data_IF_321234055064
#
_entry.id   IF_321234055064
#
_cell.length_a   1.000
_cell.length_b   1.000
_cell.length_c   1.000
_cell.angle_alpha   90.00
_cell.angle_beta   90.00
_cell.angle_gamma   90.00
#
_symmetry.space_group_name_H-M   'P 1'
#
loop_
_entity.id
_entity.type
_entity.pdbx_description
1 polymer ?
#
# COMPACT_ATOMS: atom_id res chain seq x y z
N UNK A 1 -5.75 9.17 19.66
CA UNK A 1 -7.18 9.23 18.51
C UNK A 1 -6.88 8.43 17.61
N UNK A 2 -5.35 8.29 16.66
CA UNK A 2 -5.00 7.40 15.90
C UNK A 2 -5.47 6.24 16.05
N UNK A 3 -5.17 5.30 17.14
CA UNK A 3 -5.20 3.89 17.33
C UNK A 3 -6.77 3.60 17.03
N UNK A 4 -7.77 4.58 18.04
CA UNK A 4 -9.24 4.31 17.57
C UNK A 4 -9.41 4.66 16.27
N UNK A 5 -9.48 5.20 15.07
CA UNK A 5 -9.62 5.38 14.11
C UNK A 5 -9.34 4.67 13.21
N UNK A 6 -7.88 3.94 13.20
CA UNK A 6 -7.40 2.33 12.94
C UNK A 6 -8.29 1.16 13.30
N UNK A 7 -8.52 1.01 14.74
CA UNK A 7 -9.24 -0.03 15.15
C UNK A 7 -10.78 0.06 14.14
N UNK A 8 -11.33 1.12 13.80
CA UNK A 8 -12.91 1.37 13.49
C UNK A 8 -12.94 0.91 11.97
N UNK A 9 -11.52 1.55 11.57
CA UNK A 9 -11.60 1.02 10.25
C UNK A 9 -11.19 -0.54 9.95
N UNK A 10 -10.71 -1.57 10.64
CA UNK A 10 -10.05 -2.92 10.77
C UNK A 10 -10.96 -3.27 11.04
N UNK A 11 -12.21 -2.94 11.31
CA UNK A 11 -13.59 -4.16 12.09
C UNK A 11 -14.63 -3.56 10.88
N UNK A 12 -14.42 -2.31 10.04
CA UNK A 12 -15.21 -1.88 8.96
C UNK A 12 -14.67 -2.63 7.94
N UNK A 13 -13.24 -2.98 7.61
CA UNK A 13 -13.00 -3.73 6.46
C UNK A 13 -13.88 -5.54 6.75
N UNK A 14 -13.26 -5.66 7.80
CA UNK A 14 -13.52 -7.17 8.49
C UNK A 14 -15.26 -7.45 7.64
N UNK A 15 -16.21 -6.41 8.63
CA UNK A 15 -17.26 -6.82 8.22
C UNK A 15 -17.96 -6.33 6.72
N UNK A 16 -16.87 -6.05 6.00
CA UNK A 16 -17.83 -5.84 4.55
C UNK A 16 -16.61 -6.56 3.67
N UNK A 17 -15.21 -7.47 3.91
CA UNK A 17 -14.87 -7.93 3.01
C UNK A 17 -15.41 -8.98 2.05
N UNK A 18 -16.27 -9.83 2.85
CA UNK A 18 -17.07 -10.55 2.08
C UNK A 18 -18.48 -10.44 1.57
N UNK A 19 -18.46 -9.61 1.32
CA UNK A 19 -19.84 -8.44 0.29
C UNK A 19 -19.18 -8.19 -1.15
N UNK A 20 -17.73 -7.94 -0.87
CA UNK A 20 -17.11 -7.48 -1.90
C UNK A 20 -16.54 -8.31 -3.06
N UNK A 21 -16.68 -7.95 -4.28
CA UNK A 21 -16.24 -8.64 -5.50
C UNK A 21 -14.67 -8.84 -5.24
N UNK A 22 -14.41 -9.94 -5.88
CA UNK A 22 -12.71 -9.97 -6.00
C UNK A 22 -12.47 -9.38 -7.65
N UNK A 23 -11.40 -8.84 -7.33
CA UNK A 23 -10.98 -8.13 -8.67
C UNK A 23 -10.12 -8.77 -9.36
N UNK A 24 -10.89 -8.63 -10.75
CA UNK A 24 -10.20 -9.39 -11.94
C UNK A 24 -9.05 -9.43 -12.30
N UNK A 25 -7.94 -10.16 -12.77
CA UNK A 25 -6.90 -9.84 -13.65
C UNK A 25 -6.83 -8.59 -13.92
N UNK A 26 -7.60 -8.38 -15.20
CA UNK A 26 -7.59 -7.31 -15.73
C UNK A 26 -7.32 -5.72 -15.47
N UNK A 27 -8.02 -6.26 -14.22
CA UNK A 27 -8.49 -4.80 -13.32
C UNK A 27 -6.97 -4.42 -12.11
N UNK A 28 -6.28 -5.20 -12.61
CA UNK A 28 -5.25 -5.53 -11.37
C UNK A 28 -4.01 -4.61 -12.18
N UNK A 29 -4.22 -3.35 -11.98
CA UNK A 29 -2.95 -2.49 -12.30
C UNK A 29 -2.27 -1.79 -11.36
N UNK A 30 -1.07 -1.12 -11.86
CA UNK A 30 -0.56 0.11 -10.72
C UNK A 30 -1.20 0.59 -10.02
N UNK A 31 -0.94 1.27 -8.77
CA UNK A 31 -1.91 2.43 -7.74
C UNK A 31 -3.31 2.04 -7.51
N UNK A 32 -3.69 1.03 -8.04
CA UNK A 32 -5.27 0.72 -7.84
C UNK A 32 -5.26 -0.08 -6.15
N UNK A 33 -6.39 0.84 -6.08
CA UNK A 33 -6.93 0.72 -4.73
C UNK A 33 -7.88 -0.26 -4.05
N UNK A 34 -7.27 -1.63 -3.38
CA UNK A 34 -8.11 -3.04 -3.48
C UNK A 34 -7.64 -3.76 -1.96
N UNK A 35 -8.43 -4.13 -1.40
CA UNK A 35 -8.19 -5.13 -0.23
C UNK A 35 -7.52 -6.78 -0.41
N UNK A 36 -6.49 -7.03 0.10
CA UNK A 36 -5.96 -8.20 0.11
C UNK A 36 -5.59 -8.86 1.48
N UNK A 37 -5.56 -9.88 0.96
CA UNK A 37 -6.07 -10.79 2.35
C UNK A 37 -4.21 -11.24 2.82
N UNK A 38 -4.12 -11.10 4.05
CA UNK A 38 -2.99 -10.79 4.77
C UNK A 38 -2.80 -12.28 5.79
N UNK A 39 -1.96 -12.54 5.78
CA UNK A 39 -1.80 -13.95 6.76
C UNK A 39 -1.66 -13.04 8.29
N UNK A 40 -2.05 -13.09 9.35
CA UNK A 40 -2.03 -12.38 10.40
C UNK A 40 -1.54 -13.63 11.93
N UNK A 41 -0.27 -13.80 11.79
CA UNK A 41 0.32 -15.44 12.24
C UNK A 41 -0.16 -16.58 11.44
N UNK A 42 0.27 -17.43 12.53
CA UNK A 42 -0.14 -18.97 11.78
C UNK A 42 -1.03 -19.56 11.21
N UNK A 43 -2.38 -19.33 11.67
CA UNK A 43 -4.18 -19.64 11.71
C UNK A 43 -4.71 -18.47 10.97
N UNK A 44 -4.39 -17.19 11.41
CA UNK A 44 -5.46 -16.18 11.45
C UNK A 44 -4.61 -15.56 10.05
N UNK A 45 -6.39 -14.64 9.26
CA UNK A 45 -5.55 -14.14 7.89
C UNK A 45 -6.82 -12.62 7.91
N UNK A 46 -6.92 -11.50 7.52
CA UNK A 46 -7.39 -10.38 7.66
C UNK A 46 -7.40 -9.78 6.29
N UNK A 47 -7.85 -9.50 5.71
CA UNK A 47 -8.64 -8.55 4.63
C UNK A 47 -8.16 -6.62 5.07
N UNK A 48 -6.71 -6.48 4.57
CA UNK A 48 -6.39 -5.28 4.51
C UNK A 48 -6.16 -4.29 3.18
N UNK A 49 -6.12 -3.51 3.33
CA UNK A 49 -6.16 -2.06 2.40
C UNK A 49 -4.82 -1.96 1.41
N UNK A 50 -4.87 -2.16 0.54
CA UNK A 50 -3.13 -2.05 -0.19
C UNK A 50 -3.33 -1.09 -1.31
N UNK A 51 -2.39 -0.86 -1.88
CA UNK A 51 -2.19 -0.93 -3.43
C UNK A 51 -1.82 -1.99 -4.24
N UNK A 52 -2.13 -2.06 -5.45
CA UNK A 52 -1.80 -3.15 -6.25
C UNK A 52 0.10 -2.14 -7.21
N UNK A 53 0.88 -2.94 -7.27
CA UNK A 53 2.18 -2.50 -7.52
C UNK A 53 2.45 -2.82 -8.60
N UNK A 54 2.36 -4.07 -8.80
CA UNK A 54 2.29 -5.05 -10.66
C UNK A 54 1.50 -5.98 -10.05
N UNK A 55 1.63 -6.86 -11.25
CA UNK A 55 1.22 -8.49 -11.67
C UNK A 55 2.38 -8.95 -12.05
N UNK A 56 2.32 -10.27 -11.99
CA UNK A 56 3.41 -11.33 -12.20
C UNK A 56 2.71 -12.62 -12.46
N UNK A 57 2.15 -13.21 -13.68
CA UNK A 57 1.22 -14.44 -14.19
C UNK A 57 0.04 -13.98 -13.21
N UNK A 58 -0.25 -15.44 -12.25
CA UNK A 58 -1.02 -14.95 -11.46
C UNK A 58 -1.40 -14.96 -9.69
N UNK A 59 -0.28 -13.96 -9.55
CA UNK A 59 0.17 -13.09 -8.39
C UNK A 59 0.15 -11.57 -8.33
N UNK A 60 -0.64 -11.01 -7.73
CA UNK A 60 -0.54 -9.50 -7.50
C UNK A 60 0.79 -9.15 -6.32
N UNK A 61 1.63 -8.28 -6.94
CA UNK A 61 2.54 -7.76 -6.17
C UNK A 61 1.81 -6.52 -5.26
N UNK A 62 1.90 -6.55 -4.63
CA UNK A 62 0.56 -5.17 -3.21
C UNK A 62 1.78 -4.27 -2.33
N UNK A 63 1.34 -3.67 -2.05
CA UNK A 63 1.86 -2.69 -0.97
C UNK A 63 0.76 -2.62 0.46
N UNK A 64 0.96 -3.15 1.09
CA UNK A 64 0.06 -3.00 2.43
C UNK A 64 0.30 -1.63 2.79
N UNK A 65 -0.82 -0.81 2.46
CA UNK A 65 -0.39 0.85 3.57
C UNK A 65 -0.46 1.10 4.82
N UNK A 66 -0.44 0.12 5.81
CA UNK A 66 -1.05 0.20 6.73
C UNK A 66 0.40 -0.34 7.81
N UNK A 67 0.94 -1.05 6.83
CA UNK A 67 2.03 -1.54 7.47
C UNK A 67 2.88 -1.82 6.89
N UNK A 68 3.29 -0.84 5.92
CA UNK A 68 4.59 -0.47 5.43
C UNK A 68 5.09 -1.25 4.52
N UNK A 69 4.44 -2.81 4.27
CA UNK A 69 5.16 -3.44 3.61
C UNK A 69 4.66 -4.28 2.19
N UNK A 70 5.24 -4.64 1.22
CA UNK A 70 5.42 -5.04 -0.10
C UNK A 70 5.42 -6.91 0.33
N UNK A 71 4.03 -7.29 -0.39
CA UNK A 71 3.76 -8.88 -0.65
C UNK A 71 3.79 -9.26 -1.97
N UNK A 72 4.08 -10.42 -2.61
CA UNK A 72 3.11 -11.61 -3.78
C UNK A 72 1.94 -11.94 -2.95
N UNK A 73 0.97 -11.97 -3.37
CA UNK A 73 -0.25 -12.63 -3.22
C UNK A 73 -1.47 -13.52 -4.30
N UNK A 74 -1.86 -14.52 -4.36
CA UNK A 74 -2.96 -14.96 -5.20
C UNK A 74 -3.91 -14.19 -5.82
N UNK A 75 -4.12 -13.74 -7.17
CA UNK A 75 -5.11 -13.20 -7.31
C UNK A 75 -6.68 -13.31 -6.70
N UNK A 76 -6.65 -14.23 -6.15
CA UNK A 76 -7.78 -14.93 -5.81
C UNK A 76 -7.99 -14.53 -4.32
N UNK A 77 -6.98 -13.65 -3.69
CA UNK A 77 -6.81 -12.90 -2.62
C UNK A 77 -7.03 -11.56 -2.34
N UNK A 78 -7.10 -10.98 -3.95
CA UNK A 78 -7.74 -9.65 -4.05
C UNK A 78 -9.28 -9.28 -3.99
N UNK A 79 -10.16 -8.07 -3.23
CA UNK A 79 -10.97 -7.96 -3.19
C UNK A 79 -10.88 -6.26 -3.83
N UNK A 80 -12.24 -5.48 -4.67
CA UNK A 80 -12.35 -4.57 -5.45
C UNK A 80 -12.22 -3.37 -3.66
N UNK A 81 -11.95 -2.16 -3.72
CA UNK A 81 -12.57 -1.14 -2.13
C UNK A 81 -12.57 0.00 -3.18
N UNK A 82 -13.82 0.19 -3.58
CA UNK A 82 -13.75 1.27 -4.26
C UNK A 82 -14.28 2.71 -3.49
N UNK A 83 -14.37 2.30 -2.10
CA UNK A 83 -15.88 3.17 -1.55
C UNK A 83 -14.78 4.14 -0.26
N UNK A 84 -15.01 5.30 -0.73
CA UNK A 84 -14.19 6.16 -0.34
C UNK A 84 -14.22 6.61 1.34
N UNK A 85 -15.44 5.62 2.01
CA UNK A 85 -15.07 5.64 3.11
C UNK A 85 -14.11 4.97 4.51
N UNK A 86 -13.55 4.23 3.72
CA UNK A 86 -12.34 3.13 3.63
C UNK A 86 -11.04 3.78 3.44
N UNK A 87 -10.91 5.29 2.79
CA UNK A 87 -9.86 6.52 2.31
C UNK A 87 -10.00 7.11 3.03
N UNK A 88 -10.96 7.57 4.00
CA UNK A 88 -10.67 9.24 4.92
C UNK A 88 -9.93 9.16 6.32
N UNK A 89 -9.47 7.74 6.40
CA UNK A 89 -8.60 7.54 7.29
C UNK A 89 -7.40 7.22 6.67
N UNK A 90 -6.49 8.16 6.81
CA UNK A 90 -5.03 8.33 6.38
C UNK A 90 -4.48 6.91 6.44
N UNK A 91 -3.48 6.53 5.27
CA UNK A 91 -2.82 4.93 5.22
C UNK A 91 -1.44 5.83 6.84
N UNK A 92 -1.51 4.42 7.29
CA UNK A 92 -0.08 4.83 8.60
C UNK A 92 1.07 4.67 7.74
N UNK A 93 1.38 4.34 6.20
CA UNK A 93 2.35 4.07 5.42
C UNK A 93 2.28 4.51 4.00
N UNK A 94 3.18 5.86 3.92
CA UNK A 94 2.74 6.36 2.44
C UNK A 94 4.40 6.47 1.70
N UNK A 95 3.97 5.21 0.82
CA UNK A 95 5.24 4.97 -0.27
C UNK A 95 5.56 6.90 -0.93
N UNK A 96 6.65 6.49 -0.80
CA UNK A 96 7.80 7.88 -1.66
C UNK A 96 8.86 7.66 -2.08
N UNK A 97 9.31 8.17 -3.32
CA UNK A 97 10.92 7.78 -4.24
C UNK A 97 11.68 9.37 -4.29
N UNK A 98 12.80 9.40 -4.11
CA UNK A 98 13.88 10.08 -4.36
C UNK A 98 13.80 10.46 -5.52
N UNK A 99 13.33 12.17 -5.02
CA UNK A 99 13.28 12.84 -6.72
C UNK A 99 14.35 13.28 -7.42
N UNK A 100 15.83 13.24 -6.92
CA UNK A 100 17.00 12.99 -7.64
C UNK A 100 17.98 12.35 -7.58
N UNK A 101 17.80 11.14 -8.61
CA UNK A 101 18.56 9.73 -8.87
C UNK A 101 18.02 8.89 -7.82
N UNK A 102 19.13 7.85 -8.14
CA UNK A 102 19.25 6.30 -7.65
C UNK A 102 20.26 6.61 -6.79
N UNK A 103 19.96 6.54 -5.43
CA UNK A 103 21.35 6.86 -4.49
C UNK A 103 21.71 5.20 -4.70
N UNK A 104 23.31 4.65 -4.89
CA UNK A 104 23.83 3.39 -5.13
C UNK A 104 23.76 2.95 -3.57
N UNK A 105 23.69 1.72 -3.90
CA UNK A 105 22.57 0.99 -2.86
C UNK A 105 24.53 1.08 -1.61
N UNK A 106 25.26 1.32 -1.82
CA UNK A 106 26.23 1.66 -0.76
C UNK A 106 26.08 2.50 0.39
N UNK A 107 25.84 4.00 -0.53
CA UNK A 107 25.62 5.10 -0.26
C UNK A 107 24.29 5.34 1.05
N UNK A 108 23.43 4.17 0.59
CA UNK A 108 22.38 4.59 1.32
C UNK A 108 22.24 3.84 3.33
N UNK A 109 23.46 2.93 3.02
CA UNK A 109 23.54 2.24 4.46
C UNK A 109 23.93 3.33 5.38
N UNK A 110 23.46 2.69 6.50
CA UNK A 110 22.91 3.76 7.68
C UNK A 110 23.46 4.64 7.57
N UNK A 111 22.63 5.84 6.34
CA UNK A 111 22.69 7.03 6.88
C UNK A 111 20.94 7.55 7.07
N UNK A 112 20.79 8.65 7.82
CA UNK A 112 19.59 9.12 8.32
C UNK A 112 19.64 10.16 7.03
N UNK A 113 18.63 10.21 6.11
CA UNK A 113 18.35 11.31 5.39
C UNK A 113 17.10 12.12 5.74
N UNK A 114 17.46 13.65 5.94
CA UNK A 114 16.71 14.74 6.28
C UNK A 114 15.67 15.21 4.96
N UNK A 115 14.68 15.34 5.32
CA UNK A 115 14.16 16.11 3.55
C UNK A 115 12.35 16.45 3.69
N UNK A 116 11.69 16.70 2.48
CA UNK A 116 10.51 16.81 2.73
C UNK A 116 9.86 16.00 1.37
N UNK A 117 8.60 15.63 1.53
CA UNK A 117 7.87 15.42 0.51
C UNK A 117 7.20 16.06 -0.10
N UNK A 118 7.22 16.10 -1.51
CA UNK A 118 6.51 16.50 -2.54
C UNK A 118 5.28 15.66 -3.33
N UNK A 119 4.70 17.05 -4.09
CA UNK A 119 3.79 16.06 -4.79
C UNK A 119 3.73 14.98 -5.30
N UNK A 120 2.77 13.95 -5.88
CA UNK A 120 2.70 12.83 -6.42
C UNK A 120 4.20 12.56 -7.91
N UNK A 121 4.57 11.98 -8.22
CA UNK A 121 5.25 11.51 -8.88
C UNK A 121 4.54 11.29 -10.63
N UNK A 122 5.49 11.63 -11.28
CA UNK A 122 4.45 11.67 -13.06
C UNK A 122 4.30 10.85 -13.43
N UNK A 123 5.15 9.72 -12.48
CA UNK A 123 5.20 8.31 -13.57
C UNK A 123 4.00 7.00 -12.60
N UNK A 124 4.48 7.37 -11.50
CA UNK A 124 3.80 6.63 -10.20
C UNK A 124 2.84 7.65 -9.60
N UNK A 125 1.46 8.07 -9.92
CA UNK A 125 0.71 9.17 -8.70
C UNK A 125 0.08 8.84 -7.67
N UNK A 126 0.45 7.63 -7.38
CA UNK A 126 0.71 6.84 -6.06
C UNK A 126 1.65 7.18 -4.86
N UNK A 127 2.84 7.38 -5.47
CA UNK A 127 4.18 7.59 -4.96
C UNK A 127 4.51 9.00 -4.81
N UNK A 128 4.90 9.74 -3.52
CA UNK A 128 5.18 11.20 -3.26
C UNK A 128 6.84 11.15 -3.68
N UNK A 129 6.92 12.22 -3.83
CA UNK A 129 8.47 12.59 -3.99
C UNK A 129 9.27 13.02 -3.10
N UNK A 130 10.23 12.43 -3.10
CA UNK A 130 11.24 13.11 -1.78
C UNK A 130 12.28 13.39 -1.87
N UNK A 131 12.72 14.62 -1.44
CA UNK A 131 13.64 15.86 -1.60
C UNK A 131 14.60 15.84 -0.40
N UNK A 132 15.74 15.28 -0.46
CA UNK A 132 16.28 15.56 0.71
C UNK A 132 17.19 16.92 0.73
N UNK A 133 17.42 17.83 1.93
CA UNK A 133 17.96 18.39 2.41
C UNK A 133 19.25 18.09 1.81
N UNK A 134 19.93 18.85 0.93
CA UNK A 134 21.45 18.94 0.74
C UNK A 134 22.05 19.73 2.00
N UNK A 135 22.96 19.09 2.51
CA UNK A 135 23.83 19.81 3.67
C UNK A 135 24.52 21.02 3.39
#
# INVERSE_FOLDING_TARGET
ECCKSMEKLFVALAEAESSLPFLAKKEVQKGIRCLAQCDIGEENSAWNRCWAVGLVGNWAVVFFMDFGRCTSIPLNSLRKLDQEEFWEIRPLAQPFMREEGICPPQDIRRQILVGKLKGPSQWEPHILRFVAKTG
#
